data_IF_479394842267
#
_entry.id   IF_479394842267
#
_cell.length_a   1.000
_cell.length_b   1.000
_cell.length_c   1.000
_cell.angle_alpha   90.00
_cell.angle_beta   90.00
_cell.angle_gamma   90.00
#
_symmetry.space_group_name_H-M   'P 1'
#
loop_
_entity.id
_entity.type
_entity.pdbx_description
1 polymer ?
#
# COMPACT_ATOMS: atom_id res chain seq x y z
N UNK A 1 5.51 -25.22 -23.58
CA UNK A 1 4.71 -23.20 -22.64
C UNK A 1 5.79 -23.30 -21.19
N UNK A 2 6.47 -22.85 -21.08
CA UNK A 2 6.79 -22.45 -19.64
C UNK A 2 5.37 -22.43 -18.72
N UNK A 3 5.45 -22.81 -17.73
CA UNK A 3 4.21 -22.92 -16.67
C UNK A 3 4.49 -21.26 -15.71
N UNK A 4 3.40 -20.76 -15.20
CA UNK A 4 3.10 -19.55 -14.71
C UNK A 4 4.22 -19.96 -13.59
N UNK A 5 4.75 -18.93 -13.12
CA UNK A 5 5.78 -18.84 -11.96
C UNK A 5 4.98 -19.10 -10.68
N UNK A 6 5.35 -20.61 -10.21
CA UNK A 6 4.41 -21.34 -8.74
C UNK A 6 4.39 -20.33 -8.03
N UNK A 7 3.10 -19.89 -7.75
CA UNK A 7 2.16 -19.67 -6.15
C UNK A 7 3.22 -17.81 -6.35
N UNK A 8 1.45 -16.85 -6.72
CA UNK A 8 2.23 -15.53 -6.70
C UNK A 8 2.82 -15.24 -5.29
N UNK A 9 3.59 -15.77 -4.29
CA UNK A 9 4.04 -15.34 -3.15
C UNK A 9 4.53 -14.01 -3.69
N UNK A 10 3.67 -12.54 -2.43
CA UNK A 10 3.59 -11.78 -2.12
C UNK A 10 4.80 -11.42 -1.44
N UNK A 11 5.78 -11.28 -1.62
CA UNK A 11 7.36 -11.60 -0.83
C UNK A 11 7.51 -10.56 0.21
N UNK A 12 7.01 -8.89 -0.21
CA UNK A 12 6.71 -7.48 0.30
C UNK A 12 5.54 -7.25 0.83
N UNK A 13 5.83 -6.88 2.35
CA UNK A 13 4.64 -6.64 2.51
C UNK A 13 4.91 -5.05 3.32
N UNK A 14 3.53 -4.26 3.07
CA UNK A 14 3.72 -2.88 3.23
C UNK A 14 2.61 -2.72 4.30
N UNK A 15 2.73 -2.33 5.61
CA UNK A 15 1.29 -1.92 6.73
C UNK A 15 1.41 -0.71 6.93
N UNK A 16 0.25 0.14 6.63
CA UNK A 16 -0.42 1.19 6.58
C UNK A 16 -1.21 1.32 7.76
N UNK A 17 -0.96 2.21 8.89
CA UNK A 17 -1.83 1.64 10.03
C UNK A 17 -3.09 2.89 9.09
N UNK A 18 -4.31 2.49 9.69
CA UNK A 18 -5.69 2.89 9.25
C UNK A 18 -5.77 4.31 9.74
N UNK A 19 -5.52 4.94 11.16
CA UNK A 19 -4.85 6.00 11.46
C UNK A 19 -4.90 6.99 10.47
N UNK A 20 -4.13 6.69 10.09
CA UNK A 20 -3.25 7.53 8.52
C UNK A 20 -4.07 7.60 7.23
N UNK A 21 -4.87 7.39 7.31
CA UNK A 21 -5.71 6.53 5.88
C UNK A 21 -7.18 7.60 5.62
N UNK A 22 -7.00 8.71 5.10
CA UNK A 22 -7.97 9.35 4.99
C UNK A 22 -9.24 8.65 4.21
N UNK A 23 -8.75 8.01 3.13
CA UNK A 23 -9.24 7.84 2.10
C UNK A 23 -9.05 6.51 1.28
N UNK A 24 -10.00 5.00 1.45
CA UNK A 24 -9.03 3.69 1.15
C UNK A 24 -8.61 3.53 -0.28
N UNK A 25 -10.08 4.09 -0.87
CA UNK A 25 -10.35 4.25 -2.25
C UNK A 25 -9.48 4.89 -3.16
N UNK A 26 -9.16 5.96 -2.81
CA UNK A 26 -7.55 6.86 -2.80
C UNK A 26 -6.31 5.94 -2.90
N UNK A 27 -5.94 5.74 -1.88
CA UNK A 27 -5.06 4.79 -1.64
C UNK A 27 -5.18 3.47 -2.28
N UNK A 28 -6.41 2.36 -2.57
CA UNK A 28 -5.93 1.79 -3.84
C UNK A 28 -5.37 2.10 -5.20
N UNK A 29 -6.31 3.26 -5.16
CA UNK A 29 -6.29 3.95 -6.90
C UNK A 29 -4.67 4.43 -6.58
N UNK A 30 -3.93 5.26 -6.14
CA UNK A 30 -2.26 5.28 -5.94
C UNK A 30 -1.31 4.00 -5.56
N UNK A 31 -1.91 2.99 -5.32
CA UNK A 31 -1.11 1.82 -4.96
C UNK A 31 -1.45 1.46 -6.53
N UNK A 32 -2.77 0.96 -7.38
CA UNK A 32 -2.68 0.71 -8.41
C UNK A 32 -1.71 1.92 -9.70
N UNK A 33 -1.50 3.19 -9.47
CA UNK A 33 -0.49 3.38 -10.21
C UNK A 33 0.68 3.54 -9.88
N UNK A 34 1.24 3.06 -8.49
CA UNK A 34 2.84 2.97 -8.11
C UNK A 34 2.99 1.16 -8.53
N UNK A 35 2.16 0.14 -8.49
CA UNK A 35 1.92 -1.03 -8.68
C UNK A 35 1.71 -1.69 -10.20
N UNK A 36 0.87 -0.48 -11.18
CA UNK A 36 0.04 -0.47 -12.31
C UNK A 36 0.82 -2.02 -13.34
N UNK A 37 2.19 -2.39 -12.74
CA UNK A 37 2.94 -3.17 -13.71
C UNK A 37 2.91 -4.54 -13.24
N UNK A 38 2.60 -4.85 -11.64
CA UNK A 38 3.19 -5.91 -11.10
C UNK A 38 1.59 -6.20 -9.85
N UNK A 39 1.46 -7.30 -9.71
CA UNK A 39 0.69 -8.23 -8.95
C UNK A 39 0.35 -7.37 -7.56
N UNK A 40 -0.69 -6.89 -6.88
CA UNK A 40 -0.74 -6.51 -5.63
C UNK A 40 -1.72 -7.07 -5.42
N UNK A 41 -2.17 -7.20 -3.67
CA UNK A 41 -3.03 -7.34 -2.99
C UNK A 41 -3.37 -6.54 -1.77
N UNK A 42 -4.33 -6.33 -1.13
CA UNK A 42 -4.26 -5.33 -0.69
C UNK A 42 -5.76 -6.02 0.79
N UNK A 43 -5.09 -6.04 1.78
CA UNK A 43 -5.87 -6.83 3.05
C UNK A 43 -5.97 -6.22 4.34
N UNK A 44 -7.15 -6.12 5.18
CA UNK A 44 -7.20 -5.17 6.25
C UNK A 44 -7.26 -6.30 7.30
N UNK A 45 -6.19 -5.82 8.23
CA UNK A 45 -5.84 -6.97 9.20
C UNK A 45 -5.42 -6.24 10.59
N UNK A 46 -6.56 -6.53 11.45
CA UNK A 46 -6.38 -5.67 12.81
C UNK A 46 -6.42 -4.49 12.89
N UNK A 47 -7.37 -3.62 12.31
CA UNK A 47 -7.55 -1.87 11.70
C UNK A 47 -6.13 -1.26 11.06
N UNK A 48 -5.25 -2.41 10.53
CA UNK A 48 -4.18 -1.84 9.41
C UNK A 48 -4.66 -2.09 7.94
N UNK A 49 -4.06 -1.69 7.22
CA UNK A 49 -4.23 -1.95 5.60
C UNK A 49 -2.84 -2.47 5.58
N UNK A 50 -2.94 -3.69 4.85
CA UNK A 50 -1.59 -4.89 4.72
C UNK A 50 -1.47 -4.17 2.85
N UNK A 51 -0.78 -3.83 2.53
CA UNK A 51 -0.42 -4.18 1.26
C UNK A 51 0.68 -5.19 1.05
N UNK A 52 -0.02 -5.81 -0.11
CA UNK A 52 1.28 -7.25 -0.52
C UNK A 52 1.48 -7.00 -2.05
N UNK A 53 2.76 -7.60 -2.26
CA UNK A 53 3.29 -6.72 -3.44
C UNK A 53 4.44 -7.97 -4.13
N UNK A 54 4.51 -8.60 -5.05
CA UNK A 54 5.32 -9.87 -5.55
C UNK A 54 6.82 -8.72 -6.10
N UNK A 55 6.95 -7.22 -5.84
CA UNK A 55 8.14 -6.87 -5.98
C UNK A 55 7.87 -5.89 -4.79
N UNK A 56 9.22 -5.14 -4.57
CA UNK A 56 9.51 -4.37 -3.17
C UNK A 56 8.36 -2.63 -3.91
N UNK A 57 7.47 -2.39 -3.53
CA UNK A 57 7.15 -1.23 -3.37
C UNK A 57 8.74 -0.21 -3.36
N UNK A 58 7.98 0.90 -3.76
CA UNK A 58 9.25 2.13 -3.71
C UNK A 58 9.60 2.04 -2.01
N UNK A 59 10.62 2.66 -2.09
CA UNK A 59 11.24 2.72 -0.73
C UNK A 59 10.18 3.73 0.30
N UNK A 60 10.24 4.97 -0.49
CA UNK A 60 9.19 5.88 0.50
C UNK A 60 7.61 5.70 -0.21
N UNK A 61 6.95 4.59 -0.13
CA UNK A 61 5.44 4.18 -0.50
C UNK A 61 4.83 4.65 0.65
N UNK A 62 5.14 5.01 1.59
CA UNK A 62 4.51 5.91 2.98
C UNK A 62 4.15 7.61 2.56
N UNK A 63 5.85 8.11 1.71
CA UNK A 63 5.32 9.58 1.32
C UNK A 63 5.08 9.84 0.27
N UNK A 64 4.89 9.13 -0.89
CA UNK A 64 4.09 9.11 -2.07
C UNK A 64 2.79 9.00 -1.67
N UNK A 65 1.87 7.93 -0.88
CA UNK A 65 0.41 7.71 -0.15
C UNK A 65 0.00 9.51 0.36
N UNK A 66 1.20 9.82 0.77
CA UNK A 66 0.93 11.01 1.59
C UNK A 66 1.04 12.73 0.79
N UNK A 67 2.39 12.14 0.11
CA UNK A 67 2.21 13.01 -0.78
C UNK A 67 1.28 13.04 -2.17
N UNK A 68 0.25 12.00 -2.49
CA UNK A 68 -1.37 11.85 -2.86
C UNK A 68 -2.06 12.40 -2.25
N UNK A 69 -1.93 12.87 -0.94
CA UNK A 69 -3.12 13.38 0.17
C UNK A 69 -3.96 12.52 0.49
N UNK A 70 -3.58 11.33 0.10
CA UNK A 70 -4.73 10.07 0.10
C UNK A 70 -4.44 9.57 1.98
N UNK A 71 -3.15 9.78 2.47
CA UNK A 71 -2.65 9.66 3.90
C UNK A 71 -2.45 10.96 4.66
N UNK A 72 -3.06 10.94 5.87
CA UNK A 72 -2.38 12.12 6.85
C UNK A 72 -0.94 11.98 7.11
N UNK A 73 -0.51 13.23 7.21
CA UNK A 73 0.73 12.96 7.80
C UNK A 73 1.33 13.03 9.31
N UNK A 74 2.23 12.87 10.25
CA UNK A 74 2.19 12.49 11.52
C UNK A 74 2.20 13.74 11.93
N UNK A 75 2.43 15.00 11.24
CA UNK A 75 2.15 15.91 11.87
C UNK A 75 0.83 16.19 12.14
N UNK A 76 -0.20 15.93 11.18
CA UNK A 76 -1.90 16.32 11.36
C UNK A 76 -2.61 15.56 12.56
N UNK A 77 -1.82 13.77 12.93
CA UNK A 77 -2.67 13.37 13.80
C UNK A 77 -2.20 13.88 15.47
N UNK A 78 -0.98 14.47 15.29
CA UNK A 78 -0.35 15.41 16.88
C UNK A 78 -0.99 16.45 17.16
N UNK A 79 -2.39 16.91 17.00
CA UNK A 79 -3.51 17.96 17.46
C UNK A 79 -4.54 17.49 18.17
N UNK A 80 -3.78 16.97 19.30
CA UNK A 80 -5.38 16.75 20.39
C UNK A 80 -4.82 17.52 21.85
#
# INVERSE_FOLDING_TARGET
MPEPPSDGILSYFYTLPMEYIDDKVKVKQELDKIYKDIFFQVEEISGNFVVKSGKPGPANLMAQLQKAGVMKKDSDLKKD
#
